data_IF_913526581774
#
_entry.id   IF_913526581774
#
_cell.length_a   1.000
_cell.length_b   1.000
_cell.length_c   1.000
_cell.angle_alpha   90.00
_cell.angle_beta   90.00
_cell.angle_gamma   90.00
#
_symmetry.space_group_name_H-M   'P 1'
#
loop_
_entity.id
_entity.type
_entity.pdbx_description
1 polymer ?
#
# COMPACT_ATOMS: atom_id res chain seq x y z
N UNK A 1 -0.44 -9.29 25.20
CA UNK A 1 0.36 -8.07 24.98
C UNK A 1 -0.89 -7.56 24.04
N UNK A 2 -0.58 -7.79 22.42
CA UNK A 2 -1.66 -7.09 21.98
C UNK A 2 -2.85 -7.68 21.76
N UNK A 3 -3.24 -8.26 22.27
CA UNK A 3 -4.77 -8.77 22.26
C UNK A 3 -5.63 -7.22 22.95
N UNK A 4 -5.05 -6.83 24.03
CA UNK A 4 -5.72 -5.97 25.26
C UNK A 4 -5.55 -4.28 24.37
N UNK A 5 -5.01 -4.13 23.53
CA UNK A 5 -4.60 -2.91 22.78
C UNK A 5 -5.59 -2.93 21.52
N UNK A 6 -6.47 -3.77 21.18
CA UNK A 6 -7.25 -3.42 20.05
C UNK A 6 -8.26 -3.10 20.27
N UNK A 7 -8.98 -2.06 20.36
CA UNK A 7 -9.96 -0.73 20.12
C UNK A 7 -9.71 0.29 21.59
N UNK A 8 -8.55 0.39 22.05
CA UNK A 8 -8.12 1.10 23.17
C UNK A 8 -7.61 2.31 22.98
N UNK A 9 -7.66 3.39 22.45
CA UNK A 9 -6.74 4.51 22.20
C UNK A 9 -5.84 4.73 23.23
N UNK A 10 -4.69 4.93 22.87
CA UNK A 10 -3.07 4.91 24.01
C UNK A 10 -3.99 5.97 25.07
N UNK A 11 -4.21 7.12 24.66
CA UNK A 11 -5.04 8.25 25.97
C UNK A 11 -5.65 7.96 27.28
N UNK A 12 -6.50 6.24 26.64
CA UNK A 12 -7.77 6.15 27.51
C UNK A 12 -6.57 4.95 27.95
N UNK A 13 -5.77 4.46 27.87
CA UNK A 13 -5.25 3.05 28.17
C UNK A 13 -4.98 3.13 30.12
N UNK A 14 -5.01 4.33 30.43
CA UNK A 14 -4.67 4.30 31.67
C UNK A 14 -6.19 3.85 32.63
N UNK A 15 -6.99 4.78 32.17
CA UNK A 15 -8.70 4.75 32.77
C UNK A 15 -8.95 2.79 32.31
N UNK A 16 -8.49 2.38 31.29
CA UNK A 16 -8.69 1.03 31.26
C UNK A 16 -7.77 0.02 31.99
N UNK A 17 -6.58 0.33 32.17
CA UNK A 17 -5.80 -0.61 33.02
C UNK A 17 -6.15 -0.47 34.44
N UNK A 18 -6.53 0.50 34.76
CA UNK A 18 -6.95 0.73 36.30
C UNK A 18 -8.23 -0.60 36.65
N UNK A 19 -9.11 -1.03 36.04
CA UNK A 19 -9.92 -2.36 35.96
C UNK A 19 -9.09 -3.50 35.44
N UNK A 20 -7.51 -3.55 35.25
CA UNK A 20 -6.89 -4.98 35.00
C UNK A 20 -5.83 -4.65 36.00
N UNK A 21 -5.61 -5.82 36.87
CA UNK A 21 -4.11 -5.85 37.84
C UNK A 21 -2.90 -5.57 37.75
N UNK A 22 -2.60 -6.75 36.57
CA UNK A 22 -1.50 -6.67 35.82
C UNK A 22 -0.87 -5.48 34.95
N UNK A 23 -2.17 -4.18 34.61
CA UNK A 23 -1.43 -3.22 33.90
C UNK A 23 -1.34 -2.40 34.72
N UNK A 24 -1.42 -2.73 36.32
CA UNK A 24 -1.33 -1.37 37.19
C UNK A 24 0.21 -0.69 37.12
N UNK A 25 0.58 0.31 36.92
CA UNK A 25 1.53 1.11 36.77
C UNK A 25 2.06 1.80 35.46
N UNK A 26 1.39 0.94 34.35
CA UNK A 26 2.06 1.65 33.07
C UNK A 26 1.10 3.19 32.39
N UNK A 27 2.31 3.86 32.36
CA UNK A 27 1.68 5.45 31.76
C UNK A 27 1.50 5.02 30.22
N UNK A 28 0.24 6.35 29.80
CA UNK A 28 0.33 5.81 28.25
C UNK A 28 1.62 5.88 27.60
N UNK A 29 2.54 6.77 27.63
CA UNK A 29 3.83 6.54 26.94
C UNK A 29 4.52 5.42 26.76
N UNK A 30 4.51 4.86 28.41
CA UNK A 30 5.09 3.40 27.72
C UNK A 30 3.93 2.09 27.09
N UNK A 31 2.83 1.79 27.10
CA UNK A 31 2.21 1.66 26.68
C UNK A 31 2.47 2.12 24.99
N UNK A 32 2.18 3.26 24.48
CA UNK A 32 2.86 3.68 23.24
C UNK A 32 4.25 3.51 22.64
N UNK A 33 5.21 3.23 23.51
CA UNK A 33 6.65 2.45 23.41
C UNK A 33 6.65 1.26 23.26
N UNK A 34 5.75 0.70 23.42
CA UNK A 34 5.61 -0.87 23.67
C UNK A 34 4.97 -1.54 22.45
N UNK A 35 4.29 -0.66 22.45
CA UNK A 35 2.79 -0.95 21.10
C UNK A 35 3.94 -0.48 19.54
N UNK A 36 4.51 0.25 19.70
CA UNK A 36 5.33 0.58 18.65
C UNK A 36 6.72 -0.13 18.63
N UNK A 37 7.39 -0.21 19.12
CA UNK A 37 8.29 -1.81 19.66
C UNK A 37 7.88 -3.08 18.97
N UNK A 38 6.81 -3.42 19.34
CA UNK A 38 6.02 -4.73 19.05
C UNK A 38 5.50 -4.80 17.44
N UNK A 39 4.90 -3.20 17.38
CA UNK A 39 4.41 -3.54 15.73
C UNK A 39 5.95 -3.14 15.00
N UNK A 40 7.02 -2.56 15.18
CA UNK A 40 7.73 -2.40 14.10
C UNK A 40 8.52 -3.99 14.26
N UNK A 41 8.86 -4.42 15.02
CA UNK A 41 9.56 -6.22 15.14
C UNK A 41 8.59 -7.14 14.16
N UNK A 42 7.07 -6.68 14.16
CA UNK A 42 6.27 -7.77 13.37
C UNK A 42 6.26 -7.10 11.57
N UNK A 43 6.56 -5.50 11.74
CA UNK A 43 6.59 -5.32 10.31
C UNK A 43 8.02 -5.57 9.76
N UNK A 44 8.93 -5.39 10.15
CA UNK A 44 10.38 -6.11 9.78
C UNK A 44 9.88 -7.20 9.76
N UNK A 45 9.93 -8.86 10.35
CA UNK A 45 9.56 -9.71 9.99
C UNK A 45 8.69 -10.15 8.62
N UNK A 46 7.49 -9.23 8.53
CA UNK A 46 6.31 -8.75 7.42
C UNK A 46 7.00 -8.69 5.87
N UNK A 47 7.82 -7.65 6.22
CA UNK A 47 8.62 -7.07 5.07
C UNK A 47 10.10 -7.98 4.40
N UNK A 48 10.22 -8.87 5.50
CA UNK A 48 11.60 -10.16 5.38
C UNK A 48 10.82 -11.84 4.85
N UNK A 49 10.10 -11.59 4.99
CA UNK A 49 9.60 -13.28 4.87
C UNK A 49 10.25 -13.30 3.97
N UNK A 50 10.31 -14.83 3.30
CA UNK A 50 10.10 -15.36 2.04
C UNK A 50 9.01 -15.29 1.24
N UNK A 51 8.57 -14.79 0.11
CA UNK A 51 7.67 -15.54 -0.98
C UNK A 51 7.97 -16.69 -1.91
N UNK A 52 8.70 -17.49 -1.61
CA UNK A 52 8.67 -18.48 -2.59
C UNK A 52 7.81 -19.59 -2.56
N UNK A 53 6.75 -19.25 -1.71
CA UNK A 53 5.45 -20.52 -1.38
C UNK A 53 4.57 -19.89 -2.10
N UNK A 54 4.35 -18.73 -3.01
CA UNK A 54 3.00 -18.09 -3.46
C UNK A 54 3.48 -17.83 -5.12
N UNK A 55 2.24 -18.98 -5.63
CA UNK A 55 2.51 -18.66 -7.01
C UNK A 55 1.34 -18.07 -7.08
N UNK A 56 2.38 -16.52 -7.70
CA UNK A 56 1.11 -15.65 -8.28
C UNK A 56 1.25 -15.61 -9.50
N UNK A 57 -0.42 -15.37 -9.99
CA UNK A 57 -0.77 -15.08 -11.23
C UNK A 57 -0.87 -13.26 -11.87
N UNK A 58 -0.96 -12.21 -10.49
CA UNK A 58 -0.91 -10.74 -10.61
C UNK A 58 -0.64 -10.09 -9.46
N UNK A 59 -0.45 -9.30 -9.85
CA UNK A 59 0.64 -8.60 -8.76
C UNK A 59 -0.09 -7.06 -9.45
N UNK A 60 -0.66 -6.67 -7.57
CA UNK A 60 -1.45 -4.89 -7.91
C UNK A 60 -0.39 -4.23 -6.95
N UNK A 61 0.27 -3.42 -7.90
CA UNK A 61 0.86 -1.71 -7.02
C UNK A 61 0.03 -0.85 -7.74
N UNK A 62 -0.45 -0.10 -5.56
CA UNK A 62 -0.89 0.98 -5.65
C UNK A 62 -0.50 1.90 -4.78
N UNK A 63 -0.59 3.12 -4.95
CA UNK A 63 0.09 4.51 -4.97
C UNK A 63 -1.10 5.11 -3.64
N UNK A 64 -0.69 5.25 -2.25
CA UNK A 64 -1.88 5.65 -1.54
C UNK A 64 -0.92 6.72 -0.68
N UNK A 65 -1.64 8.13 -0.72
CA UNK A 65 -1.04 9.12 -0.35
C UNK A 65 -1.67 8.76 1.29
N UNK A 66 -0.88 8.96 2.30
CA UNK A 66 -1.01 8.77 4.09
C UNK A 66 -0.20 9.89 4.79
N UNK A 67 -1.47 11.05 4.77
CA UNK A 67 -0.87 12.56 5.47
C UNK A 67 0.46 13.16 4.32
N UNK A 68 1.43 13.92 4.61
CA UNK A 68 2.56 13.82 3.84
C UNK A 68 3.50 13.13 3.38
N UNK A 69 2.65 11.70 2.94
CA UNK A 69 3.84 10.63 2.70
C UNK A 69 3.02 10.08 1.58
N UNK A 70 3.77 9.48 0.80
CA UNK A 70 3.04 8.70 -0.34
C UNK A 70 3.67 6.87 0.40
N UNK A 71 2.87 5.80 -0.01
CA UNK A 71 2.78 4.47 0.50
C UNK A 71 3.01 3.79 -0.45
N UNK A 72 3.94 3.17 -1.22
CA UNK A 72 3.69 1.84 -2.53
C UNK A 72 3.12 0.90 -2.02
N UNK A 73 2.08 0.15 -2.14
CA UNK A 73 1.61 -1.24 -1.70
C UNK A 73 1.94 -2.52 -2.55
N UNK A 74 2.37 -3.42 -2.28
CA UNK A 74 2.17 -4.54 -3.49
C UNK A 74 1.64 -5.41 -2.85
N UNK A 75 0.22 -5.95 -3.96
CA UNK A 75 -0.58 -7.13 -3.07
C UNK A 75 -0.51 -7.92 -4.56
N UNK A 76 -0.23 -9.45 -4.14
CA UNK A 76 -0.40 -10.56 -4.98
C UNK A 76 -1.46 -11.08 -4.93
N UNK A 77 -1.90 -11.67 -6.37
CA UNK A 77 -2.98 -12.62 -6.28
C UNK A 77 -2.63 -13.80 -6.51
N UNK A 78 -2.65 -15.37 -6.09
CA UNK A 78 -2.39 -16.43 -6.31
C UNK A 78 -2.92 -17.15 -7.34
N UNK A 79 -2.71 -18.12 -8.03
CA UNK A 79 -3.34 -19.28 -8.92
C UNK A 79 -5.37 -19.42 -8.48
N UNK A 80 -4.87 -19.59 -6.89
CA UNK A 80 -6.25 -20.11 -5.99
C UNK A 80 -6.97 -18.78 -5.63
N UNK A 81 -6.53 -17.98 -5.96
CA UNK A 81 -6.97 -16.65 -5.50
C UNK A 81 -6.95 -15.81 -4.39
N UNK A 82 -6.32 -16.45 -3.52
CA UNK A 82 -5.89 -15.64 -2.36
C UNK A 82 -5.26 -14.19 -2.56
N UNK A 83 -5.19 -13.57 -1.97
CA UNK A 83 -4.70 -11.77 -1.66
C UNK A 83 -3.58 -11.76 -0.45
N UNK A 84 -2.44 -11.64 -1.58
CA UNK A 84 -1.02 -11.88 -0.58
C UNK A 84 -0.64 -10.30 -0.44
N UNK A 85 -0.49 -9.51 0.70
CA UNK A 85 -0.15 -8.68 0.92
C UNK A 85 1.70 -8.75 0.59
N UNK A 86 2.31 -8.55 -0.52
CA UNK A 86 3.61 -8.59 -0.17
C UNK A 86 5.17 -8.04 0.40
N UNK A 87 4.24 -6.27 0.71
CA UNK A 87 5.22 -5.44 1.11
C UNK A 87 4.53 -4.06 1.02
N UNK A 88 4.91 -3.02 1.35
CA UNK A 88 5.25 -1.21 0.97
C UNK A 88 6.14 -1.07 0.99
N UNK A 89 6.35 0.01 1.01
CA UNK A 89 6.91 1.23 0.73
C UNK A 89 7.23 2.82 1.19
N UNK A 90 7.68 3.17 1.78
CA UNK A 90 7.39 4.70 1.83
C UNK A 90 7.61 5.48 1.39
N UNK A 91 7.49 6.57 0.02
CA UNK A 91 8.28 7.54 -0.58
C UNK A 91 7.73 8.86 -0.84
N UNK A 92 8.21 9.77 -0.35
CA UNK A 92 8.46 11.02 -0.80
C UNK A 92 7.56 11.30 -1.89
N UNK A 93 7.65 10.74 -3.21
CA UNK A 93 7.33 10.74 -4.76
C UNK A 93 7.35 9.29 -4.88
N UNK A 94 6.29 9.08 -6.09
CA UNK A 94 6.56 8.12 -7.21
C UNK A 94 7.71 8.30 -7.77
N UNK A 95 8.48 8.26 -7.40
CA UNK A 95 10.10 8.14 -7.87
C UNK A 95 10.86 6.28 -8.44
N UNK A 96 10.97 6.61 -9.33
CA UNK A 96 11.00 4.78 -10.47
C UNK A 96 12.03 3.76 -9.30
N UNK A 97 13.04 4.95 -9.09
CA UNK A 97 14.18 4.56 -8.42
C UNK A 97 13.93 3.80 -6.90
N UNK A 98 12.61 4.70 -6.40
CA UNK A 98 11.99 3.69 -5.14
C UNK A 98 11.41 2.58 -5.49
N UNK A 99 10.70 3.10 -6.77
CA UNK A 99 9.80 1.63 -7.00
C UNK A 99 10.60 0.07 -7.54
N UNK A 100 11.96 0.48 -8.34
CA UNK A 100 12.39 -0.60 -8.46
C UNK A 100 13.43 -1.37 -7.51
N UNK A 101 14.21 -0.49 -6.41
CA UNK A 101 14.21 -0.73 -5.13
C UNK A 101 13.47 -1.80 -4.77
N UNK A 102 11.92 -1.40 -4.42
CA UNK A 102 11.05 -2.43 -3.64
C UNK A 102 10.77 -3.21 -4.29
N UNK A 103 10.65 -3.32 -5.63
CA UNK A 103 10.77 -4.20 -6.37
C UNK A 103 11.48 -5.45 -6.92
N UNK A 104 12.84 -4.78 -6.48
CA UNK A 104 13.99 -5.62 -6.21
C UNK A 104 13.66 -6.68 -5.07
N UNK A 105 13.52 -5.89 -4.27
CA UNK A 105 13.85 -6.71 -2.98
C UNK A 105 12.22 -7.81 -2.22
N UNK A 106 11.18 -7.48 -3.76
CA UNK A 106 10.04 -8.52 -3.64
C UNK A 106 10.65 -9.79 -4.76
N UNK A 107 11.68 -9.67 -5.70
CA UNK A 107 12.20 -10.57 -6.16
C UNK A 107 13.37 -11.17 -5.36
N UNK A 108 13.73 -10.63 -4.66
CA UNK A 108 15.43 -11.09 -3.74
C UNK A 108 14.55 -11.79 -2.41
N UNK A 109 13.42 -11.67 -2.61
CA UNK A 109 12.33 -12.65 -1.45
C UNK A 109 12.40 -13.75 -1.81
N UNK A 110 11.93 -14.07 -3.29
CA UNK A 110 11.57 -15.28 -3.80
C UNK A 110 10.62 -15.33 -4.84
N UNK A 111 9.88 -13.65 -4.76
CA UNK A 111 8.63 -13.93 -5.90
C UNK A 111 9.29 -14.55 -7.53
N UNK A 112 8.19 -15.58 -7.67
CA UNK A 112 8.40 -16.22 -9.20
C UNK A 112 7.60 -15.12 -9.49
N UNK A 113 8.17 -15.29 -11.11
CA UNK A 113 7.40 -14.53 -12.09
C UNK A 113 7.94 -14.48 -13.57
N UNK A 114 8.87 -15.60 -13.61
CA UNK A 114 9.25 -16.10 -15.13
C UNK A 114 8.41 -16.60 -15.66
N UNK A 115 7.04 -17.24 -15.41
CA UNK A 115 6.37 -17.90 -16.11
C UNK A 115 5.00 -16.92 -16.14
N UNK A 116 5.43 -15.72 -16.61
CA UNK A 116 4.27 -14.05 -16.82
C UNK A 116 3.79 -14.01 -15.54
N UNK A 117 4.04 -12.56 -14.82
CA UNK A 117 3.12 -12.04 -14.08
C UNK A 117 2.34 -11.03 -15.18
N UNK A 118 0.90 -10.98 -14.41
CA UNK A 118 0.41 -9.81 -14.58
C UNK A 118 0.46 -8.90 -13.63
N UNK A 119 0.83 -8.17 -13.95
CA UNK A 119 1.16 -6.42 -13.49
C UNK A 119 0.05 -5.61 -13.41
N UNK A 120 -0.77 -4.79 -12.22
CA UNK A 120 -1.68 -3.85 -12.37
C UNK A 120 -1.11 -2.69 -11.59
N UNK A 121 -1.31 -1.92 -12.43
CA UNK A 121 -0.65 -0.36 -11.77
C UNK A 121 -1.66 0.76 -12.16
N UNK A 122 -1.71 1.84 -11.60
CA UNK A 122 -2.29 3.39 -11.22
C UNK A 122 -2.10 3.84 -12.88
N UNK A 123 -0.81 3.39 -13.06
CA UNK A 123 -0.64 4.52 -14.72
C UNK A 123 0.69 5.66 -14.05
N UNK A 124 0.73 5.42 -12.95
CA UNK A 124 2.55 6.62 -12.78
C UNK A 124 3.71 6.16 -13.63
N UNK A 125 3.76 6.75 -14.48
CA UNK A 125 5.24 6.68 -15.33
C UNK A 125 6.39 5.52 -14.57
N UNK A 126 6.62 6.71 -13.02
CA UNK A 126 8.01 6.07 -12.50
C UNK A 126 7.32 4.36 -12.44
N UNK A 127 6.56 3.99 -11.95
CA UNK A 127 5.87 3.05 -11.67
C UNK A 127 6.04 1.74 -12.73
N UNK A 128 5.37 2.45 -13.98
CA UNK A 128 5.52 1.19 -14.95
C UNK A 128 7.41 1.22 -15.53
N UNK A 129 7.76 1.88 -15.37
CA UNK A 129 9.26 2.16 -15.65
C UNK A 129 10.18 1.22 -15.02
N UNK A 130 9.41 0.96 -13.30
CA UNK A 130 10.27 -0.02 -12.56
C UNK A 130 9.49 -1.29 -12.59
N UNK A 131 8.53 -1.22 -13.07
CA UNK A 131 8.25 -2.91 -13.43
C UNK A 131 8.91 -3.18 -14.84
N UNK A 132 8.76 -2.50 -15.99
CA UNK A 132 9.49 -3.03 -17.17
C UNK A 132 11.01 -3.46 -17.02
N UNK A 133 11.93 -2.42 -15.89
CA UNK A 133 13.12 -2.71 -15.20
C UNK A 133 13.78 -3.90 -14.79
N UNK A 134 12.42 -4.02 -13.75
CA UNK A 134 12.58 -5.22 -12.96
C UNK A 134 12.83 -6.45 -13.63
N UNK A 135 11.20 -6.58 -14.45
CA UNK A 135 10.39 -7.58 -14.80
C UNK A 135 10.96 -8.45 -16.39
N UNK A 136 12.02 -7.17 -16.92
CA UNK A 136 12.30 -7.13 -18.42
C UNK A 136 11.38 -8.08 -19.34
N UNK A 137 9.89 -7.90 -19.35
CA UNK A 137 9.45 -8.45 -20.43
C UNK A 137 8.71 -9.76 -19.82
N UNK A 138 8.81 -10.18 -18.14
CA UNK A 138 8.33 -11.52 -18.08
C UNK A 138 7.10 -10.58 -17.36
N UNK A 139 6.62 -9.40 -17.39
CA UNK A 139 5.48 -8.45 -17.39
C UNK A 139 4.86 -8.32 -18.02
N UNK A 140 2.85 -8.96 -18.18
CA UNK A 140 2.21 -8.11 -18.60
C UNK A 140 1.39 -7.08 -17.98
N UNK A 141 2.15 -5.47 -18.35
CA UNK A 141 1.45 -4.35 -17.33
C UNK A 141 0.24 -4.18 -18.12
N UNK A 142 -0.33 -3.95 -17.57
CA UNK A 142 -2.23 -3.57 -17.25
C UNK A 142 -2.39 -2.06 -16.47
N UNK A 143 -2.70 -1.21 -17.57
CA UNK A 143 -3.37 -0.04 -16.58
C UNK A 143 -5.00 -0.77 -15.97
N UNK A 144 -4.63 -0.18 -14.39
CA UNK A 144 -5.81 -0.27 -13.38
C UNK A 144 -7.09 0.58 -13.75
N UNK A 145 -8.56 -0.11 -14.66
CA UNK A 145 -9.19 0.68 -14.87
C UNK A 145 -10.34 1.12 -14.09
N UNK A 146 -10.18 1.17 -12.81
CA UNK A 146 -10.96 1.63 -11.87
C UNK A 146 -9.91 3.51 -11.28
N UNK A 147 -8.86 3.36 -11.35
CA UNK A 147 -8.11 5.02 -11.37
C UNK A 147 -8.66 5.69 -12.20
N UNK A 148 -8.13 5.15 -13.58
CA UNK A 148 -8.63 5.23 -15.16
C UNK A 148 -9.87 6.09 -15.45
N UNK A 149 -10.95 5.28 -14.68
CA UNK A 149 -12.10 5.83 -14.62
C UNK A 149 -12.24 6.90 -13.59
N UNK A 150 -11.81 7.31 -12.47
CA UNK A 150 -11.74 7.95 -11.22
C UNK A 150 -10.99 9.35 -12.07
N UNK A 151 -9.68 8.86 -12.39
CA UNK A 151 -9.20 10.21 -13.55
C UNK A 151 -10.15 10.91 -14.66
N UNK A 152 -10.67 10.22 -15.23
CA UNK A 152 -11.47 10.84 -15.89
C UNK A 152 -12.55 11.90 -15.78
N UNK A 153 -13.18 10.85 -14.82
CA UNK A 153 -13.96 11.79 -13.72
C UNK A 153 -13.92 12.95 -13.43
N UNK A 154 -12.60 13.44 -12.59
CA UNK A 154 -11.64 14.44 -12.23
C UNK A 154 -11.72 15.56 -13.36
N UNK A 155 -10.89 14.29 -14.31
CA UNK A 155 -10.97 15.62 -15.41
C UNK A 155 -12.05 16.66 -16.19
N UNK A 156 -13.44 15.39 -16.38
CA UNK A 156 -14.76 16.15 -17.15
C UNK A 156 -14.96 16.81 -15.68
N UNK A 157 -14.84 17.03 -14.18
CA UNK A 157 -15.48 17.97 -13.28
C UNK A 157 -14.87 19.45 -13.47
N UNK A 158 -13.25 19.48 -13.96
CA UNK A 158 -11.75 20.13 -13.75
C UNK A 158 -12.94 21.45 -15.12
N UNK A 159 -13.07 20.55 -15.93
CA UNK A 159 -13.48 21.05 -17.31
C UNK A 159 -14.78 21.54 -17.38
N UNK A 160 -16.01 21.68 -16.60
CA UNK A 160 -17.16 21.91 -16.71
C UNK A 160 -16.82 23.05 -15.41
N UNK A 161 -16.35 22.81 -14.42
CA UNK A 161 -15.55 24.59 -13.29
C UNK A 161 -15.20 25.51 -14.52
N UNK A 162 -14.22 24.74 -15.29
CA UNK A 162 -13.66 25.95 -16.55
C UNK A 162 -14.01 26.51 -17.42
N UNK A 163 -15.05 25.77 -17.65
CA UNK A 163 -16.05 26.47 -19.18
C UNK A 163 -17.52 25.97 -18.66
N UNK A 164 -18.08 26.93 -17.83
CA UNK A 164 -19.45 27.09 -17.35
C UNK A 164 -20.73 27.00 -18.53
N UNK A 165 -21.54 25.83 -18.79
CA UNK A 165 -22.54 25.96 -19.68
C UNK A 165 -22.54 27.66 -19.91
N UNK A 166 -22.91 28.27 -20.85
CA UNK A 166 -23.62 29.40 -21.21
C UNK A 166 -24.85 29.65 -21.12
N UNK A 167 -25.59 30.25 -20.15
CA UNK A 167 -26.94 30.26 -20.37
C UNK A 167 -27.71 30.84 -21.07
N UNK A 168 -28.09 29.64 -22.14
CA UNK A 168 -28.67 30.32 -23.54
C UNK A 168 -30.17 31.01 -23.03
N UNK A 169 -29.56 32.32 -22.89
CA UNK A 169 -31.17 33.36 -22.71
C UNK A 169 -32.60 32.78 -23.96
N UNK A 170 -33.06 32.37 -23.21
CA UNK A 170 -34.40 32.58 -24.07
C UNK A 170 -35.14 33.66 -23.79
N UNK A 171 -34.91 34.11 -25.20
CA UNK A 171 -35.80 35.45 -25.46
C UNK A 171 -37.41 34.96 -26.06
#
# INVERSE_FOLDING_TARGET
MLRRLKGIATRNYETCAEAVPEAFGLSASTVSRRYVKATARKLAQFQQRSLEEYDLVALFLDGKSFADEQIIIALGVTLDGRKIPLGFVQAATENERVCRRFLADVVDRGLQYEDRLLVVIDGAKGLHSAVTSVFSGHACVQRCQYHKQERRVLLAQERAVADPPQDGGWS
#
